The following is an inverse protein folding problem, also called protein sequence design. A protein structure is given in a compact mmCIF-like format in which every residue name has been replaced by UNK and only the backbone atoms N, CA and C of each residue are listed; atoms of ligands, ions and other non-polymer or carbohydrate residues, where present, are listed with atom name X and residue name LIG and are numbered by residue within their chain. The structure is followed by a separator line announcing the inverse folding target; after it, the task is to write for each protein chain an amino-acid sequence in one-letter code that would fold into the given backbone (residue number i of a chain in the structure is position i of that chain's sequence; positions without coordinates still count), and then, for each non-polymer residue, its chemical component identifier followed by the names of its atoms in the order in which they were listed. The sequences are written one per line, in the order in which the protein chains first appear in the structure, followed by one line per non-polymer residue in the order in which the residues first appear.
data_IF_660782639336
#
_entry.id   IF_660782639336
#
_cell.length_a   1.000
_cell.length_b   1.000
_cell.length_c   1.000
_cell.angle_alpha   90.00
_cell.angle_beta   90.00
_cell.angle_gamma   90.00
#
_symmetry.space_group_name_H-M   'P 1'
#
loop_
_entity.id
_entity.type
_entity.pdbx_description
1 polymer ?
#
# COMPACT_ATOMS: atom_id res chain seq x y z
N UNK A 1 16.95 -34.24 32.21
CA UNK A 1 16.40 -33.24 32.07
C UNK A 1 16.74 -32.03 32.17
N UNK A 2 17.99 -31.38 32.46
CA UNK A 2 18.20 -30.14 32.30
C UNK A 2 19.27 -30.45 30.57
N UNK A 3 20.00 -31.32 30.41
CA UNK A 3 20.37 -31.48 28.81
C UNK A 3 19.76 -31.23 27.65
N UNK A 4 18.10 -31.79 28.42
CA UNK A 4 17.17 -31.75 26.81
C UNK A 4 16.81 -30.24 26.59
N UNK A 5 16.55 -29.51 28.06
CA UNK A 5 16.17 -27.91 28.30
C UNK A 5 17.58 -27.14 27.49
N UNK A 6 18.69 -27.37 27.96
CA UNK A 6 19.68 -26.10 27.31
C UNK A 6 19.76 -26.71 25.67
N UNK A 7 19.70 -27.90 25.29
CA UNK A 7 19.54 -28.24 24.00
C UNK A 7 18.28 -27.52 23.35
N UNK A 8 17.26 -27.40 23.92
CA UNK A 8 15.72 -26.67 23.77
C UNK A 8 16.35 -25.33 23.30
N UNK A 9 16.86 -25.39 24.26
CA UNK A 9 17.30 -23.35 24.32
C UNK A 9 18.08 -22.86 23.28
N UNK A 10 18.87 -23.79 22.74
CA UNK A 10 20.06 -23.54 22.08
C UNK A 10 19.75 -23.88 20.75
N UNK A 11 18.27 -24.43 20.25
CA UNK A 11 18.08 -25.14 18.90
C UNK A 11 16.79 -23.92 18.56
N UNK A 12 16.09 -23.66 19.26
CA UNK A 12 14.91 -22.82 19.12
C UNK A 12 15.53 -21.43 18.56
N UNK A 13 14.13 -21.27 17.73
CA UNK A 13 14.73 -19.51 16.86
C UNK A 13 14.82 -18.81 18.47
N UNK A 14 15.47 -17.66 17.72
CA UNK A 14 15.51 -16.22 18.32
C UNK A 14 14.26 -15.36 17.75
N UNK A 15 13.33 -14.57 18.92
CA UNK A 15 12.51 -14.08 19.11
C UNK A 15 12.15 -13.03 17.84
N UNK A 16 13.34 -13.16 17.07
CA UNK A 16 13.22 -11.88 15.68
C UNK A 16 12.66 -12.93 14.59
N UNK A 17 13.57 -13.88 14.60
CA UNK A 17 12.98 -15.17 13.74
C UNK A 17 11.70 -15.67 13.75
N UNK A 18 11.44 -16.41 15.23
CA UNK A 18 10.18 -16.44 15.62
C UNK A 18 8.99 -15.10 15.08
N UNK A 19 9.48 -13.89 15.26
CA UNK A 19 8.60 -13.36 14.34
C UNK A 19 8.95 -12.61 13.11
N UNK A 20 9.56 -13.55 12.38
CA UNK A 20 9.44 -13.49 10.76
C UNK A 20 8.64 -14.76 10.16
N UNK A 21 7.94 -15.30 11.10
CA UNK A 21 7.14 -16.06 10.55
C UNK A 21 5.97 -15.75 9.52
N UNK A 22 5.93 -16.36 8.24
CA UNK A 22 5.21 -16.06 7.38
C UNK A 22 3.86 -15.34 7.56
N UNK A 23 3.13 -16.17 8.47
CA UNK A 23 1.86 -15.77 9.46
C UNK A 23 1.95 -14.36 9.95
N UNK A 24 2.92 -14.02 10.27
CA UNK A 24 3.03 -12.42 11.14
C UNK A 24 3.24 -11.24 9.76
N UNK A 25 4.01 -11.55 8.81
CA UNK A 25 3.90 -10.60 7.89
C UNK A 25 2.34 -10.63 7.29
N UNK A 26 1.84 -11.93 7.43
CA UNK A 26 0.39 -11.72 6.44
C UNK A 26 -0.43 -10.60 7.42
N UNK A 27 -0.38 -10.80 9.25
CA UNK A 27 -1.37 -10.06 9.67
C UNK A 27 -0.66 -8.57 9.63
N UNK A 28 0.46 -8.27 10.12
CA UNK A 28 0.75 -7.75 9.75
C UNK A 28 0.29 -6.37 8.55
N UNK A 29 0.25 -7.28 7.23
CA UNK A 29 -0.23 -6.52 6.18
C UNK A 29 -1.75 -6.33 6.35
N UNK A 30 -2.35 -7.58 6.61
CA UNK A 30 -3.82 -7.53 7.32
C UNK A 30 -3.92 -6.11 7.88
N UNK A 31 -3.59 -5.64 9.18
CA UNK A 31 -3.85 -4.38 9.79
C UNK A 31 -3.75 -3.26 9.08
N UNK A 32 -2.36 -3.04 8.19
CA UNK A 32 -2.43 -1.97 7.34
C UNK A 32 -3.36 -1.71 6.36
N UNK A 33 -3.87 -3.21 5.94
CA UNK A 33 -5.11 -2.60 5.04
C UNK A 33 -6.49 -2.30 6.09
N UNK A 34 -6.77 -2.94 6.91
CA UNK A 34 -7.34 -2.57 8.21
C UNK A 34 -7.59 -0.90 8.61
N UNK A 35 -6.06 -0.98 8.61
CA UNK A 35 -6.04 0.79 8.93
C UNK A 35 -6.20 1.99 7.45
N UNK A 36 -5.99 1.36 6.83
CA UNK A 36 -6.43 2.13 4.94
C UNK A 36 -8.30 1.92 4.63
N UNK A 37 -8.70 1.03 5.22
CA UNK A 37 -10.07 0.53 5.11
C UNK A 37 -10.86 1.45 6.55
N UNK A 38 -10.13 1.70 7.57
CA UNK A 38 -10.75 2.97 8.72
C UNK A 38 -10.70 4.32 7.96
N UNK A 39 -9.63 4.66 7.78
CA UNK A 39 -9.35 6.07 7.06
C UNK A 39 -10.10 6.22 5.65
N UNK A 40 -10.82 5.09 4.56
CA UNK A 40 -11.44 5.33 3.70
C UNK A 40 -12.82 5.31 4.09
N UNK A 41 -13.00 4.75 5.30
CA UNK A 41 -14.64 4.89 5.56
C UNK A 41 -14.62 6.55 6.72
N UNK A 42 -14.02 7.27 7.19
CA UNK A 42 -13.93 8.23 7.79
C UNK A 42 -13.70 9.41 6.76
N UNK A 43 -13.32 9.14 5.32
CA UNK A 43 -13.35 10.06 4.38
C UNK A 43 -14.50 10.09 3.34
N UNK A 44 -15.54 9.14 4.20
CA UNK A 44 -17.18 8.96 3.08
C UNK A 44 -18.17 9.98 3.40
N UNK A 45 -19.06 9.84 4.05
CA UNK A 45 -20.38 10.84 3.96
C UNK A 45 -20.16 11.48 5.18
N UNK A 46 -19.39 11.10 6.40
CA UNK A 46 -19.16 11.42 7.77
C UNK A 46 -18.51 12.06 7.68
N UNK A 47 -17.34 12.51 7.28
CA UNK A 47 -15.65 13.03 6.81
C UNK A 47 -16.14 14.53 7.83
N UNK A 48 -17.19 15.55 8.12
CA UNK A 48 -17.63 16.71 8.63
C UNK A 48 -17.48 16.59 10.11
N UNK A 49 -18.53 15.43 10.44
CA UNK A 49 -18.39 15.09 12.02
C UNK A 49 -17.26 14.79 12.64
N UNK A 50 -16.77 13.69 11.68
CA UNK A 50 -15.55 13.26 12.26
C UNK A 50 -14.64 14.40 12.48
N UNK A 51 -14.46 14.95 11.26
CA UNK A 51 -13.39 16.47 11.29
C UNK A 51 -13.64 17.48 13.04
N UNK A 52 -14.97 17.63 13.01
CA UNK A 52 -15.05 18.27 14.31
C UNK A 52 -15.15 17.40 15.79
N UNK A 53 -15.47 16.10 15.66
CA UNK A 53 -14.89 15.20 16.84
C UNK A 53 -13.61 15.32 17.01
N UNK A 54 -12.62 15.40 16.05
CA UNK A 54 -11.46 15.51 16.45
C UNK A 54 -10.93 16.49 16.79
N UNK A 55 -11.54 17.69 16.99
CA UNK A 55 -11.23 19.02 16.55
C UNK A 55 -10.71 19.63 15.65
N UNK A 56 -10.91 19.74 14.87
CA UNK A 56 -10.61 20.17 13.44
C UNK A 56 -11.39 21.32 13.07
N UNK A 57 -11.13 22.42 12.59
CA UNK A 57 -11.88 23.76 12.01
C UNK A 57 -12.70 23.35 10.91
N UNK A 58 -14.03 24.09 10.85
CA UNK A 58 -14.95 24.17 9.96
C UNK A 58 -14.78 24.10 8.78
N UNK A 59 -14.96 23.70 8.06
CA UNK A 59 -14.38 23.58 6.23
C UNK A 59 -13.04 22.52 6.41
N UNK A 60 -12.72 21.63 7.88
CA UNK A 60 -11.53 20.69 7.32
C UNK A 60 -12.66 19.60 6.63
N UNK A 61 -11.84 18.96 5.87
CA UNK A 61 -12.19 17.50 4.67
C UNK A 61 -11.32 16.69 5.05
N UNK A 62 -11.33 15.05 6.13
CA UNK A 62 -10.53 14.17 5.74
C UNK A 62 -10.59 13.76 4.57
N UNK A 63 -11.54 13.92 3.68
CA UNK A 63 -11.86 13.43 2.07
C UNK A 63 -10.27 13.85 0.77
N UNK A 64 -9.86 15.27 1.75
CA UNK A 64 -8.58 15.73 1.38
C UNK A 64 -7.74 14.85 1.93
N UNK A 65 -7.53 15.47 3.14
CA UNK A 65 -6.19 15.58 4.26
C UNK A 65 -6.01 14.41 4.54
N UNK A 66 -6.75 13.05 4.68
CA UNK A 66 -6.28 11.90 4.69
C UNK A 66 -6.00 11.24 3.69
N UNK A 67 -6.09 11.17 2.04
CA UNK A 67 -6.06 10.66 1.01
C UNK A 67 -4.40 10.09 0.93
N UNK A 68 -3.30 11.01 0.99
CA UNK A 68 -2.43 10.79 1.21
C UNK A 68 -1.34 9.02 1.92
N UNK A 69 -2.04 9.86 3.54
CA UNK A 69 -2.08 8.39 4.47
C UNK A 69 -2.81 7.40 4.17
N UNK A 70 -3.77 7.27 3.55
CA UNK A 70 -5.12 6.18 3.05
C UNK A 70 -4.22 5.62 1.74
N UNK A 71 -3.22 6.43 1.05
CA UNK A 71 -2.59 5.70 -0.16
C UNK A 71 -1.08 4.91 -0.23
N UNK A 72 -0.45 6.21 1.45
CA UNK A 72 0.96 4.98 1.87
C UNK A 72 0.23 3.44 2.37
N UNK A 73 -1.02 3.80 3.17
CA UNK A 73 -1.03 2.98 3.71
C UNK A 73 -1.26 1.16 2.94
N UNK A 74 -2.18 1.83 1.75
CA UNK A 74 -2.31 0.69 1.07
C UNK A 74 -1.09 0.39 0.19
N UNK A 75 -0.11 0.85 -0.06
CA UNK A 75 0.69 0.39 -0.02
C UNK A 75 2.01 -0.13 0.25
N UNK A 76 2.16 0.42 1.67
CA UNK A 76 2.17 -0.51 2.57
C UNK A 76 1.82 -2.05 3.35
N UNK A 77 0.75 -1.86 2.81
CA UNK A 77 -0.25 -3.03 3.06
C UNK A 77 -0.05 -4.35 1.79
N UNK A 78 0.37 -3.71 0.53
CA UNK A 78 0.86 -4.41 -0.57
C UNK A 78 2.34 -4.68 -0.54
N UNK A 79 2.89 -4.06 -0.27
CA UNK A 79 4.03 -4.80 -0.30
C UNK A 79 4.61 -5.78 0.64
N UNK A 80 3.79 -5.23 2.01
CA UNK A 80 3.85 -6.36 3.18
C UNK A 80 3.05 -7.59 2.87
N UNK A 81 2.12 -7.92 2.14
CA UNK A 81 1.46 -8.90 1.48
C UNK A 81 1.99 -9.71 0.44
N UNK A 82 3.03 -9.36 -0.14
CA UNK A 82 3.77 -9.58 -1.49
C UNK A 82 4.40 -10.28 -0.70
N UNK A 83 5.26 -9.74 0.37
CA UNK A 83 6.95 -10.07 0.91
C UNK A 83 6.29 -11.40 1.79
N UNK A 84 4.91 -11.11 2.52
CA UNK A 84 4.45 -12.59 3.13
C UNK A 84 4.11 -14.16 2.54
N UNK A 85 3.90 -13.48 0.86
CA UNK A 85 3.72 -14.75 0.17
C UNK A 85 5.06 -15.21 -0.57
N UNK A 86 6.15 -14.79 -0.69
CA UNK A 86 7.51 -14.64 -0.69
C UNK A 86 8.58 -15.37 0.49
N UNK A 87 7.73 -15.05 1.35
CA UNK A 87 8.15 -15.51 2.79
C UNK A 87 7.86 -17.06 3.22
N UNK A 88 6.45 -16.87 2.82
CA UNK A 88 5.23 -18.36 2.42
C UNK A 88 6.22 -19.18 2.01
N UNK A 89 6.82 -18.55 0.40
CA UNK A 89 7.74 -19.19 -0.59
C UNK A 89 8.84 -19.99 -0.30
N UNK A 90 9.37 -19.48 1.03
CA UNK A 90 10.78 -19.91 1.25
C UNK A 90 11.66 -19.44 0.50
N UNK A 91 11.41 -18.21 0.36
CA UNK A 91 12.46 -16.98 -0.53
C UNK A 91 13.28 -16.66 0.78
N UNK A 92 14.91 -16.59 0.98
CA UNK A 92 15.19 -16.07 1.76
C UNK A 92 15.45 -14.09 1.54
N UNK A 93 14.96 -13.84 3.15
CA UNK A 93 15.02 -12.48 3.14
C UNK A 93 15.80 -11.68 1.95
N UNK A 94 17.25 -11.82 1.84
CA UNK A 94 18.09 -10.96 1.16
C UNK A 94 17.30 -10.62 -0.48
N UNK A 95 16.59 -11.41 -0.56
CA UNK A 95 15.93 -11.09 -2.09
C UNK A 95 14.66 -10.49 -2.39
N UNK A 96 14.61 -10.52 -0.55
CA UNK A 96 12.80 -9.50 -0.68
C UNK A 96 13.26 -8.06 0.49
N UNK A 97 14.29 -7.53 0.82
CA UNK A 97 15.05 -6.23 1.42
C UNK A 97 15.14 -5.20 0.05
N UNK A 98 13.70 -5.38 -0.27
CA UNK A 98 13.70 -4.43 -1.32
C UNK A 98 11.83 -3.29 -1.21
N UNK A 99 12.02 -2.20 -1.68
CA UNK A 99 10.31 -1.50 -1.57
C UNK A 99 10.40 -1.68 -2.93
N UNK A 100 10.95 -1.83 -4.18
CA UNK A 100 10.34 -1.79 -5.73
C UNK A 100 9.36 -2.79 -5.92
N UNK A 101 8.01 -2.70 -6.33
CA UNK A 101 6.99 -3.59 -6.55
C UNK A 101 7.62 -4.64 -7.76
N UNK A 102 7.90 -3.42 -8.62
CA UNK A 102 8.50 -4.74 -10.19
C UNK A 102 9.64 -5.42 -9.47
N UNK A 103 11.08 -5.34 -8.23
CA UNK A 103 11.37 -6.28 -8.32
C UNK A 103 10.89 -7.38 -7.25
N UNK A 104 9.96 -7.06 -6.80
CA UNK A 104 8.87 -8.03 -5.71
C UNK A 104 8.28 -9.16 -6.73
N UNK A 105 7.44 -8.51 -7.37
CA UNK A 105 6.81 -9.32 -8.77
C UNK A 105 7.47 -9.97 -9.57
N UNK A 106 9.17 -9.67 -9.94
CA UNK A 106 9.44 -10.52 -10.48
C UNK A 106 10.42 -11.91 -9.88
N UNK A 107 10.30 -11.63 -8.82
CA UNK A 107 10.70 -12.59 -7.72
C UNK A 107 9.63 -13.53 -7.56
N UNK A 108 8.24 -12.92 -7.32
CA UNK A 108 6.70 -13.51 -7.19
C UNK A 108 6.77 -14.81 -8.63
N UNK A 109 7.39 -14.16 -9.93
CA UNK A 109 6.48 -14.98 -10.70
C UNK A 109 5.07 -14.41 -11.19
N UNK A 110 4.71 -13.42 -11.13
CA UNK A 110 3.67 -12.50 -11.10
C UNK A 110 3.64 -11.63 -12.18
N UNK A 111 3.40 -11.87 -13.43
CA UNK A 111 2.69 -10.94 -14.40
C UNK A 111 2.08 -9.85 -14.14
N UNK A 112 2.38 -8.28 -14.76
CA UNK A 112 1.27 -7.57 -14.53
C UNK A 112 1.36 -6.74 -15.84
N UNK A 113 -0.15 -7.02 -15.55
CA UNK A 113 -0.85 -5.93 -16.80
C UNK A 113 -0.56 -4.20 -16.71
N UNK A 114 -0.61 -3.39 -17.59
CA UNK A 114 -0.01 -2.24 -17.50
C UNK A 114 -1.28 -1.08 -16.76
N UNK A 115 -2.27 -1.41 -16.80
CA UNK A 115 -3.01 -0.79 -15.93
C UNK A 115 -2.54 -1.13 -14.11
N UNK A 116 -1.95 -2.63 -13.96
CA UNK A 116 -1.65 -3.11 -12.87
C UNK A 116 -0.39 -2.30 -12.48
N UNK A 117 0.66 -2.28 -13.59
CA UNK A 117 1.60 -1.74 -13.32
C UNK A 117 1.86 -0.57 -12.83
N UNK A 118 0.99 0.60 -13.88
CA UNK A 118 0.69 2.29 -13.12
C UNK A 118 -0.07 2.21 -11.67
N UNK A 119 -1.06 1.20 -11.18
CA UNK A 119 -1.40 1.66 -10.07
C UNK A 119 0.04 1.18 -8.83
N UNK A 120 0.70 0.17 -8.94
CA UNK A 120 1.34 -0.43 -8.53
C UNK A 120 2.59 0.89 -8.22
N UNK A 121 2.95 1.01 -9.43
CA UNK A 121 4.09 2.29 -9.50
C UNK A 121 3.57 3.46 -8.79
N UNK A 122 2.20 3.89 -8.77
CA UNK A 122 1.53 4.66 -7.35
C UNK A 122 1.96 4.62 -6.19
N UNK A 123 1.89 3.41 -5.91
CA UNK A 123 1.39 3.22 -4.29
C UNK A 123 3.04 3.07 -4.07
N UNK A 124 3.52 2.92 -4.91
CA UNK A 124 5.03 2.83 -4.26
C UNK A 124 6.05 4.04 -4.33
N UNK A 125 5.24 4.89 -4.98
CA UNK A 125 5.57 6.25 -5.26
C UNK A 125 4.98 6.89 -3.86
N UNK A 126 3.51 6.60 -3.47
CA UNK A 126 2.69 7.07 -1.73
C UNK A 126 3.88 6.79 -0.86
N UNK A 127 4.49 5.71 -0.83
CA UNK A 127 5.49 5.10 0.19
C UNK A 127 6.34 6.62 0.45
N UNK A 128 6.93 6.88 -0.67
CA UNK A 128 7.70 7.65 -0.72
C UNK A 128 7.28 9.22 -0.32
N UNK A 129 6.58 10.21 -1.03
CA UNK A 129 6.19 11.29 -1.05
C UNK A 129 4.71 11.34 0.21
N UNK A 130 4.12 10.10 0.23
CA UNK A 130 2.91 10.74 1.43
C UNK A 130 3.49 10.04 2.97
N UNK A 131 4.74 9.98 2.96
CA UNK A 131 5.31 9.14 4.01
C UNK A 131 5.85 10.40 5.09
N UNK A 132 6.44 10.41 6.26
CA UNK A 132 6.89 11.11 7.36
C UNK A 132 7.22 12.23 7.00
N UNK A 133 7.36 12.49 5.96
CA UNK A 133 8.24 14.04 5.69
C UNK A 133 7.36 14.59 4.76
N UNK A 134 7.26 16.36 4.42
CA UNK A 134 6.45 16.39 3.33
C UNK A 134 7.70 16.13 1.69
N UNK A 135 8.94 16.15 2.15
CA UNK A 135 9.98 16.37 1.52
C UNK A 135 10.93 14.70 1.68
N UNK A 136 10.65 13.50 1.07
CA UNK A 136 11.68 13.02 1.07
C UNK A 136 13.13 13.45 0.68
N UNK A 137 14.15 12.28 1.10
CA UNK A 137 15.14 12.38 1.18
C UNK A 137 15.82 12.65 -0.24
N UNK A 138 16.80 13.41 -1.01
CA UNK A 138 17.02 13.09 -2.12
C UNK A 138 15.67 13.61 -3.02
N UNK A 139 15.11 14.30 -2.57
CA UNK A 139 14.09 15.02 -3.29
C UNK A 139 14.70 16.34 -4.62
N UNK A 140 13.90 15.88 -5.45
CA UNK A 140 14.21 17.17 -6.73
C UNK A 140 12.92 17.53 -7.62
N UNK A 141 12.70 18.56 -7.86
CA UNK A 141 11.56 18.98 -8.84
C UNK A 141 11.42 17.98 -10.07
N UNK A 142 12.32 17.75 -10.51
CA UNK A 142 11.53 16.46 -11.48
C UNK A 142 11.11 15.50 -11.10
N UNK A 143 11.60 14.71 -9.83
CA UNK A 143 10.99 13.64 -9.33
C UNK A 143 10.03 14.11 -8.51
N UNK A 144 9.42 15.29 -8.20
CA UNK A 144 7.77 15.98 -7.92
C UNK A 144 7.38 15.78 -9.01
N UNK A 145 7.95 16.43 -9.97
CA UNK A 145 6.68 16.48 -11.10
C UNK A 145 6.22 15.07 -11.55
N UNK A 146 7.25 14.75 -12.00
CA UNK A 146 7.12 12.95 -11.64
C UNK A 146 5.94 12.43 -11.19
N UNK A 147 5.86 12.21 -9.85
CA UNK A 147 4.93 11.53 -9.16
C UNK A 147 3.82 11.99 -9.26
N UNK A 148 3.93 13.85 -9.91
CA UNK A 148 2.43 14.96 -9.89
C UNK A 148 2.06 14.11 -11.21
N UNK A 149 2.83 14.03 -12.38
CA UNK A 149 2.02 13.28 -13.35
C UNK A 149 1.74 11.85 -13.42
N UNK A 150 2.57 10.83 -12.43
CA UNK A 150 1.85 9.45 -12.26
C UNK A 150 0.47 9.39 -11.44
N UNK A 151 0.32 10.29 -10.37
CA UNK A 151 -1.11 11.24 -9.68
C UNK A 151 -2.04 11.28 -10.60
N UNK A 152 -1.99 12.23 -11.38
CA UNK A 152 -2.51 12.56 -12.43
C UNK A 152 -3.37 11.44 -12.98
N UNK A 153 -2.34 10.78 -13.42
CA UNK A 153 -2.58 9.77 -14.82
C UNK A 153 -3.31 8.61 -13.88
N UNK A 154 -3.48 7.85 -12.89
CA UNK A 154 -3.57 6.84 -12.57
C UNK A 154 -5.40 7.30 -11.24
N UNK A 155 -4.84 8.77 -10.61
CA UNK A 155 -6.01 9.25 -9.75
C UNK A 155 -7.39 9.53 -10.45
N UNK A 156 -6.83 10.60 -12.01
CA UNK A 156 -7.89 11.32 -12.91
C UNK A 156 -7.94 10.63 -14.19
N UNK A 157 -9.40 10.46 -14.42
CA UNK A 157 -9.64 10.52 -15.71
C UNK A 157 -10.39 11.66 -16.50
N UNK A 158 -10.23 11.77 -17.97
CA UNK A 158 -10.78 12.83 -18.43
C UNK A 158 -12.15 13.05 -18.50
N UNK A 159 -13.31 13.93 -18.39
CA UNK A 159 -14.26 13.94 -18.38
C UNK A 159 -14.80 14.91 -19.94
N UNK A 160 -15.20 14.10 -21.25
CA UNK A 160 -15.80 14.59 -22.11
C UNK A 160 -17.20 15.11 -22.07
N UNK A 161 -17.01 16.19 -22.24
CA UNK A 161 -18.34 17.14 -22.04
C UNK A 161 -18.42 17.41 -23.59
N UNK A 162 -19.20 16.76 -24.23
CA UNK A 162 -19.67 17.31 -25.51
C UNK A 162 -18.05 17.69 -26.43
N UNK A 163 -18.77 17.47 -27.94
CA UNK A 163 -17.65 17.64 -28.76
C UNK A 163 -17.32 19.44 -29.42
N UNK A 164 -17.96 20.33 -28.00
CA UNK A 164 -17.72 21.48 -28.82
C UNK A 164 -16.75 22.26 -27.39
N UNK A 165 -16.46 22.23 -26.62
CA UNK A 165 -15.58 22.72 -25.48
C UNK A 165 -14.40 22.67 -25.56
N UNK A 166 -13.54 23.78 -25.24
CA UNK A 166 -12.01 23.99 -25.15
C UNK A 166 -11.89 23.34 -23.57
N UNK A 167 -12.43 23.18 -22.41
CA UNK A 167 -12.24 23.28 -21.82
C UNK A 167 -11.92 21.59 -21.28
N UNK A 168 -10.93 21.20 -20.77
CA UNK A 168 -10.30 19.96 -20.49
C UNK A 168 -10.40 19.63 -18.70
N UNK A 169 -11.96 19.00 -18.45
CA UNK A 169 -12.33 18.22 -16.65
C UNK A 169 -11.69 17.03 -16.59
N UNK A 170 -11.21 17.13 -15.77
CA UNK A 170 -10.97 15.68 -14.86
C UNK A 170 -11.85 15.57 -14.16
N UNK A 171 -12.05 14.16 -13.83
CA UNK A 171 -12.70 13.07 -12.84
C UNK A 171 -11.92 12.11 -12.29
N UNK A 172 -12.54 12.16 -10.47
CA UNK A 172 -11.59 10.75 -9.87
C UNK A 172 -11.96 9.56 -10.61
N UNK A 173 -10.85 8.58 -11.35
CA UNK A 173 -10.53 7.52 -12.00
C UNK A 173 -11.26 6.43 -11.31
N UNK A 174 -11.66 5.87 -9.99
CA UNK A 174 -11.72 5.47 -9.47
C UNK A 174 -10.57 4.35 -9.21
N UNK A 175 -9.50 4.47 -9.71
CA UNK A 175 -8.50 3.20 -9.76
C UNK A 175 -7.49 2.70 -8.46
N UNK A 176 -8.05 3.59 -7.37
CA UNK A 176 -7.05 3.69 -6.26
C UNK A 176 -8.74 3.70 -4.89
N UNK A 177 -9.84 3.39 -5.25
CA UNK A 177 -11.30 2.94 -4.62
C UNK A 177 -10.91 2.15 -3.77
N UNK A 178 -11.97 2.56 -2.34
CA UNK A 178 -11.47 0.91 -1.78
C UNK A 178 -11.58 -0.51 -2.13
N UNK A 179 -12.59 -0.76 -3.05
CA UNK A 179 -13.27 -1.96 -3.39
C UNK A 179 -12.12 -2.83 -4.97
N UNK A 180 -11.56 -1.39 -5.60
CA UNK A 180 -10.66 -1.98 -6.41
C UNK A 180 -9.28 -2.52 -5.63
N UNK A 181 -8.15 -1.51 -4.57
CA UNK A 181 -7.55 -1.76 -3.66
C UNK A 181 -7.84 -3.20 -3.05
N UNK A 182 -8.71 -3.37 -2.10
CA UNK A 182 -9.03 -4.43 -1.78
C UNK A 182 -8.75 -5.97 -2.29
N UNK A 183 -9.93 -5.75 -3.74
CA UNK A 183 -9.39 -7.00 -4.76
C UNK A 183 -8.16 -6.94 -5.07
N UNK A 184 -7.51 -6.14 -5.56
CA UNK A 184 -5.94 -6.05 -5.62
C UNK A 184 -5.11 -7.10 -4.59
N UNK A 185 -5.33 -6.42 -3.22
CA UNK A 185 -4.81 -6.64 -2.17
C UNK A 185 -5.09 -8.56 -1.95
N UNK A 186 -6.58 -9.14 -1.92
CA UNK A 186 -6.76 -10.22 -1.64
C UNK A 186 -6.16 -11.19 -2.68
N UNK A 187 -6.14 -10.90 -4.53
CA UNK A 187 -5.49 -11.41 -5.08
C UNK A 187 -3.85 -11.87 -4.33
N UNK A 188 -3.37 -11.31 -3.34
CA UNK A 188 -2.23 -12.08 -3.70
C UNK A 188 -2.17 -12.60 -1.85
N UNK A 189 -3.36 -12.44 -1.55
CA UNK A 189 -3.25 -12.94 0.07
C UNK A 189 -4.20 -14.49 -0.60
N UNK A 190 -4.70 -14.69 -1.44
CA UNK A 190 -4.80 -15.58 -2.19
C UNK A 190 -3.63 -16.24 -2.43
N UNK A 191 -2.98 -16.15 -3.18
CA UNK A 191 -1.32 -16.24 -3.60
C UNK A 191 -0.61 -17.47 -2.20
N UNK A 192 -1.18 -16.40 -1.05
CA UNK A 192 -0.28 -16.91 0.39
C UNK A 192 -1.17 -18.09 0.91
N UNK A 193 -2.69 -18.20 0.56
CA UNK A 193 -2.97 -18.97 0.90
C UNK A 193 -3.08 -21.10 0.37
N UNK A 194 -3.25 -20.37 -0.99
CA UNK A 194 -2.76 -21.47 -1.87
C UNK A 194 -1.23 -22.52 -1.75
N UNK A 195 -0.47 -21.43 -1.16
CA UNK A 195 0.75 -22.51 -0.85
C UNK A 195 0.84 -23.20 0.07
N UNK A 196 0.33 -24.69 -0.08
CA UNK A 196 0.98 -25.83 0.79
C UNK A 196 2.21 -26.00 0.82
#
# INVERSE_FOLDING_TARGET
MEEDYEGWLASRPSLTEDRSHPNHWRNRAADLKASAGALWHAMGSQDASIAEELGYAQGYRLGIACRPVYHMLCGLSLEVIIKAVLVRRGILPQKIETHSFVKLHQVLQVEMDDERKRVMAFYEAALVWSGRYPTPRNANDDKLLSYYDLANEVLMRPLSIGENTSIRLKVSSGATDWQLYSALWHSYADLFESYR
#
